data_IF_834269404006
#
_entry.id   IF_834269404006
#
_cell.length_a   1.000
_cell.length_b   1.000
_cell.length_c   1.000
_cell.angle_alpha   90.00
_cell.angle_beta   90.00
_cell.angle_gamma   90.00
#
_symmetry.space_group_name_H-M   'P 1'
#
loop_
_entity.id
_entity.type
_entity.pdbx_description
1 polymer ?
#
# COMPACT_ATOMS: atom_id res chain seq x y z
N UNK A 1 -5.78 3.85 13.90
CA UNK A 1 -6.02 5.23 13.24
C UNK A 1 -6.53 4.87 11.71
N UNK A 2 -7.26 5.34 11.40
CA UNK A 2 -7.74 4.91 9.70
C UNK A 2 -6.58 5.56 8.78
N UNK A 3 -5.99 5.04 7.40
CA UNK A 3 -5.56 5.70 6.81
C UNK A 3 -6.08 6.00 5.58
N UNK A 4 -6.56 7.16 5.02
CA UNK A 4 -7.32 8.03 4.57
C UNK A 4 -6.23 8.16 3.19
N UNK A 5 -6.45 7.48 2.08
CA UNK A 5 -6.19 8.17 0.71
C UNK A 5 -7.04 9.18 -0.01
N UNK A 6 -6.99 10.34 -0.38
CA UNK A 6 -7.93 11.02 -1.32
C UNK A 6 -7.21 10.98 -2.41
N UNK A 7 -8.02 10.46 -3.70
CA UNK A 7 -7.77 10.62 -4.96
C UNK A 7 -8.78 11.57 -6.09
N UNK A 8 -8.37 12.49 -6.45
CA UNK A 8 -9.01 13.34 -7.80
C UNK A 8 -9.41 12.64 -8.84
N UNK A 9 -10.76 12.51 -8.63
CA UNK A 9 -11.35 11.55 -9.59
C UNK A 9 -11.95 12.36 -10.97
N UNK A 10 -12.28 13.61 -10.72
CA UNK A 10 -12.42 14.59 -11.97
C UNK A 10 -12.55 15.91 -11.58
N UNK A 11 -12.15 16.91 -12.47
CA UNK A 11 -12.39 18.13 -12.25
C UNK A 11 -13.71 18.68 -13.34
N UNK A 12 -14.30 19.44 -13.27
CA UNK A 12 -15.09 19.66 -14.04
C UNK A 12 -15.34 21.32 -14.04
N UNK A 13 -15.52 22.08 -15.12
CA UNK A 13 -15.35 23.54 -14.95
C UNK A 13 -16.47 23.92 -16.19
N UNK A 14 -16.82 25.10 -15.33
CA UNK A 14 -17.63 25.81 -16.46
C UNK A 14 -17.76 27.51 -16.38
N UNK A 15 -17.42 27.94 -17.72
CA UNK A 15 -17.33 29.73 -17.44
C UNK A 15 -18.48 30.58 -17.69
N UNK A 16 -19.11 30.76 -16.47
CA UNK A 16 -20.34 31.66 -16.58
C UNK A 16 -19.90 33.21 -17.14
N UNK A 17 -20.84 33.48 -17.63
CA UNK A 17 -21.05 35.18 -17.75
C UNK A 17 -20.90 36.18 -16.85
N UNK A 18 -19.81 36.83 -17.26
CA UNK A 18 -18.65 37.68 -16.63
C UNK A 18 -17.53 37.36 -15.78
N UNK A 19 -16.93 36.40 -16.60
CA UNK A 19 -15.48 35.76 -15.94
C UNK A 19 -15.73 35.00 -14.51
N UNK A 20 -16.75 34.62 -14.50
CA UNK A 20 -17.36 33.64 -12.99
C UNK A 20 -16.97 32.29 -13.88
N UNK A 21 -15.80 31.30 -13.06
CA UNK A 21 -15.34 30.07 -13.24
C UNK A 21 -16.11 29.58 -12.38
N UNK A 22 -16.99 28.54 -12.12
CA UNK A 22 -17.27 27.84 -10.75
C UNK A 22 -16.33 26.02 -11.24
N UNK A 23 -16.17 25.77 -10.29
CA UNK A 23 -15.94 24.05 -10.30
C UNK A 23 -16.68 23.22 -9.97
N UNK A 24 -16.25 21.80 -10.35
CA UNK A 24 -17.61 20.60 -9.86
C UNK A 24 -16.12 19.86 -8.99
N UNK A 25 -15.77 19.28 -8.57
CA UNK A 25 -14.75 18.57 -8.08
C UNK A 25 -15.11 16.95 -7.34
N UNK A 26 -14.86 15.75 -8.32
CA UNK A 26 -15.11 15.04 -7.20
C UNK A 26 -14.00 13.94 -6.45
N UNK A 27 -13.72 13.59 -5.67
CA UNK A 27 -12.80 13.51 -5.15
C UNK A 27 -13.39 11.50 -4.71
N UNK A 28 -12.34 10.34 -4.72
CA UNK A 28 -12.62 9.54 -4.33
C UNK A 28 -11.95 8.79 -2.97
N UNK A 29 -12.39 8.95 -2.03
CA UNK A 29 -11.49 8.44 -0.46
C UNK A 29 -11.44 6.85 -0.43
N UNK A 30 -10.25 6.68 -0.41
CA UNK A 30 -10.01 5.24 0.08
C UNK A 30 -9.46 4.98 1.29
N UNK A 31 -10.19 4.52 2.33
CA UNK A 31 -10.09 4.16 3.80
C UNK A 31 -9.48 2.53 4.01
N UNK A 32 -8.31 2.53 4.71
CA UNK A 32 -7.52 1.70 5.01
C UNK A 32 -7.52 1.49 7.11
N UNK A 33 -8.00 0.60 7.37
CA UNK A 33 -8.34 0.24 8.86
C UNK A 33 -7.22 -1.21 9.25
N UNK A 34 -6.49 -0.75 9.94
CA UNK A 34 -5.85 -1.74 10.69
C UNK A 34 -6.54 -2.10 12.14
N UNK A 35 -6.13 -3.83 12.36
CA UNK A 35 -7.22 -3.92 13.62
C UNK A 35 -5.75 -4.87 14.02
N UNK A 36 -5.16 -4.52 15.39
CA UNK A 36 -4.81 -5.12 15.94
C UNK A 36 -5.49 -6.93 16.25
N UNK A 37 -5.25 -7.69 16.04
CA UNK A 37 -5.55 -8.99 16.51
C UNK A 37 -4.45 -9.43 17.89
N UNK A 38 -5.15 -10.12 18.98
CA UNK A 38 -4.19 -11.15 19.88
C UNK A 38 -3.98 -12.36 19.21
N UNK A 39 -2.98 -13.23 19.06
CA UNK A 39 -2.15 -14.59 18.76
C UNK A 39 -1.84 -14.96 20.15
N UNK A 40 -3.14 -16.27 20.68
CA UNK A 40 -2.25 -17.17 21.31
C UNK A 40 -1.49 -17.94 20.59
N UNK A 41 -0.55 -18.22 20.82
CA UNK A 41 0.92 -19.52 20.44
C UNK A 41 1.36 -19.90 21.87
N UNK A 42 2.12 -21.24 20.99
CA UNK A 42 3.42 -22.31 22.76
C UNK A 42 4.44 -20.89 22.00
N UNK A 43 4.69 -20.35 22.90
CA UNK A 43 6.15 -19.57 22.39
C UNK A 43 7.52 -20.75 22.36
N UNK A 44 6.90 -21.90 23.49
CA UNK A 44 7.94 -22.67 24.41
C UNK A 44 7.94 -23.80 25.09
N UNK A 45 8.30 -25.05 25.09
CA UNK A 45 7.81 -26.12 26.14
C UNK A 45 8.72 -26.49 27.35
N UNK A 46 8.11 -26.32 28.35
CA UNK A 46 9.21 -26.84 29.27
C UNK A 46 8.62 -27.81 29.92
N UNK A 47 9.74 -28.70 30.59
CA UNK A 47 8.99 -30.01 30.89
C UNK A 47 9.80 -30.13 32.04
N UNK A 48 9.31 -30.73 33.42
CA UNK A 48 10.24 -31.14 34.50
C UNK A 48 9.66 -32.43 35.02
N UNK A 49 10.70 -33.62 35.00
CA UNK A 49 11.87 -33.60 34.93
C UNK A 49 12.54 -32.82 33.30
N UNK A 50 13.55 -32.33 32.96
CA UNK A 50 13.61 -32.21 31.59
C UNK A 50 14.52 -33.42 30.83
N UNK A 51 12.93 -33.18 30.19
CA UNK A 51 13.17 -34.44 29.06
C UNK A 51 13.62 -33.82 27.25
N UNK A 52 13.83 -34.76 26.83
CA UNK A 52 14.21 -34.61 25.69
C UNK A 52 13.03 -34.61 24.38
N UNK A 53 12.61 -33.27 23.94
CA UNK A 53 11.47 -33.17 23.58
C UNK A 53 12.02 -32.44 22.00
N UNK A 54 11.68 -33.24 20.67
CA UNK A 54 11.55 -32.55 19.50
C UNK A 54 10.54 -31.19 19.05
N UNK A 55 11.30 -30.58 19.02
CA UNK A 55 10.16 -29.01 18.44
C UNK A 55 10.53 -29.11 17.30
N UNK A 56 9.34 -28.46 16.53
CA UNK A 56 9.79 -28.28 15.37
C UNK A 56 9.33 -26.54 15.71
N UNK A 57 10.23 -26.16 14.65
CA UNK A 57 9.61 -24.26 15.03
C UNK A 57 9.81 -24.16 13.79
N UNK A 58 9.15 -23.40 13.32
CA UNK A 58 8.75 -22.20 12.12
C UNK A 58 8.78 -21.20 12.26
N UNK A 59 9.81 -20.25 11.65
CA UNK A 59 10.03 -18.85 11.37
C UNK A 59 8.87 -18.04 10.66
N UNK A 60 7.91 -17.29 10.88
CA UNK A 60 7.39 -16.12 10.09
C UNK A 60 8.12 -15.11 10.05
N UNK A 61 8.39 -14.20 8.89
CA UNK A 61 8.35 -13.07 9.29
C UNK A 61 7.25 -12.19 8.56
N UNK A 62 6.50 -11.35 9.17
CA UNK A 62 5.86 -10.48 9.14
C UNK A 62 5.69 -9.15 9.60
N UNK A 63 4.98 -8.24 8.37
CA UNK A 63 4.86 -6.54 8.04
C UNK A 63 4.13 -6.19 9.40
N UNK A 64 4.52 -5.29 10.45
CA UNK A 64 3.60 -4.81 11.39
C UNK A 64 3.41 -3.35 11.18
N UNK A 65 2.24 -2.65 11.10
CA UNK A 65 2.27 -1.47 10.90
C UNK A 65 2.52 -0.79 12.03
N UNK A 66 3.36 0.06 11.99
CA UNK A 66 4.50 0.55 13.39
C UNK A 66 4.01 1.83 13.60
N UNK A 67 3.24 2.91 12.36
CA UNK A 67 2.59 4.18 12.28
C UNK A 67 2.86 5.11 11.32
N UNK A 68 2.19 5.98 11.61
CA UNK A 68 2.48 7.60 10.21
C UNK A 68 3.16 8.35 10.89
N UNK A 69 3.47 8.93 10.31
CA UNK A 69 4.29 10.41 10.80
C UNK A 69 3.91 11.27 9.62
N UNK A 70 3.67 12.71 10.01
CA UNK A 70 3.31 13.96 9.06
C UNK A 70 4.23 14.97 9.81
N UNK A 71 4.63 15.78 8.68
CA UNK A 71 5.45 16.70 8.82
C UNK A 71 4.92 17.82 7.67
N UNK A 72 4.76 18.78 7.73
CA UNK A 72 4.61 19.98 7.28
C UNK A 72 5.88 20.97 6.54
N UNK A 73 6.23 21.28 5.69
CA UNK A 73 7.69 21.88 5.50
C UNK A 73 7.60 23.40 4.49
N UNK A 74 8.66 23.45 4.12
CA UNK A 74 8.73 24.86 3.58
C UNK A 74 10.05 25.03 2.90
N UNK A 75 10.47 24.73 1.14
CA UNK A 75 11.50 24.52 0.84
C UNK A 75 11.56 25.94 -0.40
N UNK A 76 12.68 26.73 -0.51
CA UNK A 76 13.13 27.80 -0.76
C UNK A 76 14.35 27.94 -1.44
N UNK A 77 14.18 28.53 -3.03
CA UNK A 77 15.66 28.54 -3.60
C UNK A 77 15.38 29.77 -4.75
N UNK A 78 16.57 29.69 -5.29
CA UNK A 78 16.57 30.43 -6.52
C UNK A 78 16.81 29.11 -7.72
N UNK A 79 16.06 29.91 -9.10
CA UNK A 79 15.66 29.09 -10.29
C UNK A 79 16.46 29.47 -11.00
N UNK A 80 17.34 30.06 -11.92
CA UNK A 80 17.87 30.24 -13.01
C UNK A 80 16.66 30.84 -14.04
N UNK A 81 16.74 31.72 -14.45
CA UNK A 81 15.08 31.91 -15.74
C UNK A 81 15.73 32.04 -17.16
N UNK A 82 15.29 30.88 -18.01
CA UNK A 82 15.85 30.85 -19.37
C UNK A 82 15.97 32.60 -20.26
N UNK A 83 16.99 32.02 -21.16
CA UNK A 83 17.01 33.88 -21.67
C UNK A 83 15.91 34.16 -22.71
N UNK A 84 15.28 35.48 -22.64
CA UNK A 84 14.41 36.04 -23.08
C UNK A 84 13.37 35.86 -22.48
N UNK A 85 12.85 35.68 -21.42
CA UNK A 85 11.33 34.96 -20.86
C UNK A 85 11.18 36.64 -20.47
N UNK A 86 10.07 36.84 -21.03
CA UNK A 86 9.52 38.07 -21.28
C UNK A 86 8.15 38.34 -19.90
N UNK A 87 7.46 37.14 -19.32
CA UNK A 87 6.28 37.17 -18.47
C UNK A 87 6.46 35.66 -18.05
N UNK A 88 5.57 35.28 -17.07
CA UNK A 88 5.34 33.95 -16.26
C UNK A 88 4.07 33.44 -16.25
N UNK A 89 3.53 32.89 -17.01
CA UNK A 89 2.07 32.57 -16.79
C UNK A 89 1.74 31.65 -15.76
N UNK A 90 2.39 30.38 -15.76
CA UNK A 90 2.42 29.73 -14.57
C UNK A 90 3.96 28.62 -14.12
N UNK A 91 3.76 28.49 -12.95
CA UNK A 91 4.59 27.61 -12.75
C UNK A 91 4.21 26.61 -11.81
N UNK A 92 4.99 25.74 -12.05
CA UNK A 92 4.28 23.63 -11.33
C UNK A 92 5.56 23.39 -11.30
N UNK A 93 5.41 22.52 -9.75
CA UNK A 93 6.66 22.07 -9.03
C UNK A 93 6.38 20.40 -8.77
N UNK A 94 6.92 19.60 -9.17
CA UNK A 94 6.88 18.26 -8.80
C UNK A 94 8.02 17.85 -7.83
N UNK A 95 7.94 17.55 -6.75
CA UNK A 95 8.69 16.80 -5.73
C UNK A 95 9.33 15.94 -6.41
N UNK A 96 10.58 15.09 -7.02
CA UNK A 96 11.13 14.05 -7.35
C UNK A 96 12.18 13.25 -5.52
N UNK A 97 11.99 12.39 -4.96
CA UNK A 97 12.30 11.25 -3.75
C UNK A 97 13.18 10.54 -4.61
N UNK A 98 14.74 10.98 -4.28
CA UNK A 98 16.19 10.21 -4.08
C UNK A 98 16.40 9.46 -3.48
N UNK A 99 16.63 9.81 -2.53
CA UNK A 99 16.45 9.12 -1.35
C UNK A 99 16.05 8.70 -0.03
N UNK A 100 15.13 7.88 0.65
CA UNK A 100 14.92 7.77 2.25
C UNK A 100 15.67 6.99 3.03
N UNK A 101 15.83 7.49 4.11
CA UNK A 101 17.06 7.08 5.25
C UNK A 101 16.33 7.39 6.63
N UNK A 102 15.73 5.67 7.01
CA UNK A 102 15.05 5.81 8.22
C UNK A 102 16.29 5.46 9.14
N UNK A 103 16.18 5.93 10.53
CA UNK A 103 16.98 5.92 11.77
C UNK A 103 16.54 5.70 13.04
N UNK A 104 17.47 5.31 14.10
CA UNK A 104 16.21 5.03 15.45
C UNK A 104 15.60 6.57 16.45
N UNK A 105 15.71 7.34 15.19
CA UNK A 105 15.43 9.17 15.63
C UNK A 105 14.82 9.54 14.78
N UNK A 106 14.44 9.54 13.49
CA UNK A 106 13.80 10.13 12.21
C UNK A 106 13.70 9.34 10.97
N UNK A 107 13.03 9.68 9.76
CA UNK A 107 13.08 9.75 8.74
C UNK A 107 13.73 10.75 7.91
N UNK A 108 14.89 10.63 7.09
CA UNK A 108 15.80 11.66 6.47
C UNK A 108 15.49 11.75 4.85
N UNK A 109 14.89 12.46 4.79
CA UNK A 109 14.19 12.55 3.30
C UNK A 109 15.24 13.38 2.16
N UNK A 110 16.01 12.98 0.81
CA UNK A 110 17.06 13.49 0.00
C UNK A 110 16.00 13.59 -1.26
N UNK A 111 16.11 14.74 -1.49
CA UNK A 111 15.13 14.91 -2.98
C UNK A 111 15.68 16.14 -3.49
N UNK A 112 15.14 16.44 -5.07
CA UNK A 112 14.78 17.32 -5.56
C UNK A 112 13.42 18.29 -5.69
N UNK A 113 13.56 19.59 -6.90
CA UNK A 113 11.98 19.97 -6.79
C UNK A 113 12.44 20.31 -8.66
N UNK A 114 11.47 19.43 -9.16
CA UNK A 114 11.50 19.67 -10.83
C UNK A 114 10.50 20.72 -10.97
N UNK A 115 11.04 21.83 -11.80
CA UNK A 115 10.25 23.20 -12.01
C UNK A 115 9.93 23.49 -13.37
N UNK A 116 8.76 23.30 -13.59
CA UNK A 116 8.37 23.68 -15.03
C UNK A 116 7.67 25.17 -15.25
N UNK A 117 8.20 25.93 -16.05
CA UNK A 117 7.38 27.73 -16.35
C UNK A 117 6.57 27.45 -17.46
N UNK A 118 5.98 28.16 -17.52
CA UNK A 118 4.66 28.37 -18.35
C UNK A 118 4.82 29.76 -18.70
N UNK A 119 5.94 30.42 -19.96
CA UNK A 119 6.59 31.49 -20.01
C UNK A 119 6.15 32.08 -21.35
N UNK A 120 5.77 33.50 -21.38
CA UNK A 120 6.00 33.88 -22.60
C UNK A 120 7.33 34.61 -22.73
N UNK A 121 8.29 34.00 -23.74
CA UNK A 121 9.42 34.24 -24.50
C UNK A 121 9.50 34.92 -25.63
N UNK A 122 10.35 35.88 -25.76
CA UNK A 122 11.06 36.23 -26.95
C UNK A 122 12.01 35.36 -27.62
N UNK A 123 11.64 35.54 -29.05
CA UNK A 123 12.28 34.35 -29.88
C UNK A 123 12.40 35.54 -31.49
N UNK A 124 13.94 35.92 -31.30
CA UNK A 124 14.15 36.93 -32.57
C UNK A 124 12.77 37.74 -32.50
N UNK A 125 12.24 38.11 -33.17
CA UNK A 125 11.28 39.62 -33.26
C UNK A 125 9.64 38.62 -32.84
N UNK A 126 9.36 37.96 -32.58
CA UNK A 126 7.87 37.10 -31.74
C UNK A 126 8.27 36.89 -30.48
N UNK A 127 7.28 36.83 -29.55
CA UNK A 127 7.43 36.67 -28.49
C UNK A 127 6.02 35.38 -28.57
N UNK A 128 6.14 34.05 -28.10
CA UNK A 128 6.07 32.43 -28.03
C UNK A 128 5.40 32.54 -26.35
N UNK A 129 4.46 31.85 -26.27
CA UNK A 129 4.19 30.68 -25.22
C UNK A 129 5.23 29.35 -25.10
N UNK A 130 5.70 29.43 -24.18
CA UNK A 130 6.67 28.07 -23.93
C UNK A 130 6.48 27.04 -22.55
N UNK A 131 6.89 25.97 -22.96
CA UNK A 131 7.07 25.33 -21.59
C UNK A 131 8.33 25.07 -21.24
N UNK A 132 8.64 25.49 -20.09
CA UNK A 132 10.37 24.85 -19.98
C UNK A 132 10.58 23.99 -18.59
N UNK A 133 10.62 22.90 -18.64
CA UNK A 133 11.32 21.73 -17.96
C UNK A 133 12.47 22.21 -17.14
N UNK A 134 13.04 22.46 -15.95
CA UNK A 134 13.89 22.79 -15.12
C UNK A 134 14.02 21.67 -14.18
N UNK A 135 14.57 20.35 -14.48
CA UNK A 135 14.90 18.87 -13.53
C UNK A 135 15.82 19.41 -12.31
N UNK A 136 15.62 19.14 -11.51
CA UNK A 136 16.42 18.82 -10.05
C UNK A 136 16.98 20.64 -9.71
N UNK A 137 15.94 21.30 -10.16
CA UNK A 137 15.79 23.11 -10.03
C UNK A 137 16.25 23.49 -8.66
N UNK A 138 15.72 22.96 -7.43
CA UNK A 138 15.98 23.38 -5.64
C UNK A 138 16.12 21.57 -5.51
N UNK A 139 17.34 20.84 -4.75
CA UNK A 139 17.65 20.33 -3.80
C UNK A 139 16.90 20.68 -2.39
N UNK A 140 16.52 19.57 -1.99
CA UNK A 140 15.93 19.48 -0.52
C UNK A 140 16.46 18.41 0.74
N UNK A 141 16.69 18.52 1.71
CA UNK A 141 16.76 17.38 2.69
C UNK A 141 15.78 18.13 3.54
N UNK A 142 15.29 17.11 4.32
CA UNK A 142 14.10 17.03 5.20
C UNK A 142 13.56 16.11 6.32
N UNK A 143 14.06 16.21 7.35
CA UNK A 143 13.64 15.09 8.28
C UNK A 143 12.49 15.39 9.31
N UNK A 144 11.86 14.14 9.39
CA UNK A 144 10.99 14.07 10.25
C UNK A 144 11.49 13.16 11.12
N UNK A 145 11.40 14.00 12.21
CA UNK A 145 11.61 13.62 13.65
C UNK A 145 10.93 12.69 14.55
N UNK A 146 10.76 11.29 14.91
CA UNK A 146 10.20 10.54 15.82
C UNK A 146 11.12 9.01 16.48
N UNK A 147 11.32 9.15 17.80
CA UNK A 147 11.39 8.17 18.20
C UNK A 147 11.01 6.66 17.64
N UNK A 148 11.63 6.07 16.69
CA UNK A 148 11.12 4.67 15.39
C UNK A 148 11.99 4.17 16.00
N UNK A 149 12.01 2.80 16.27
CA UNK A 149 12.73 1.36 16.60
C UNK A 149 13.33 1.55 15.97
N UNK A 150 14.61 0.40 16.11
CA UNK A 150 15.37 0.17 14.91
C UNK A 150 14.91 -1.13 14.01
N UNK A 151 15.61 -1.01 12.66
CA UNK A 151 14.56 -1.64 11.26
C UNK A 151 13.03 -1.79 11.07
N UNK A 152 13.33 -0.29 10.85
CA UNK A 152 11.32 0.42 10.06
C UNK A 152 11.66 0.31 9.08
N UNK A 153 10.87 0.18 8.16
CA UNK A 153 10.64 0.39 6.70
C UNK A 153 9.73 1.79 6.66
N UNK A 154 10.32 2.45 6.11
CA UNK A 154 9.12 3.18 5.71
C UNK A 154 8.99 3.69 4.36
N UNK A 155 7.56 4.05 4.37
CA UNK A 155 7.46 4.60 2.52
C UNK A 155 6.82 5.99 2.56
N UNK A 156 7.39 6.88 1.91
CA UNK A 156 6.90 8.37 2.21
C UNK A 156 6.23 8.59 0.77
N UNK A 157 5.61 9.53 0.81
CA UNK A 157 4.82 10.38 -0.18
C UNK A 157 4.88 11.66 0.03
N UNK A 158 5.12 12.54 -0.60
CA UNK A 158 5.55 13.78 -0.92
C UNK A 158 4.49 14.58 -1.34
N UNK A 159 3.85 15.62 -1.18
CA UNK A 159 2.52 16.25 -1.73
C UNK A 159 3.05 18.36 -2.05
N UNK A 160 2.75 18.61 -2.69
CA UNK A 160 2.78 19.75 -2.63
C UNK A 160 1.60 20.91 -2.22
N UNK A 161 2.06 21.65 -1.54
CA UNK A 161 0.67 22.17 -0.81
C UNK A 161 0.40 23.60 -1.38
N UNK A 162 1.67 24.39 -2.11
CA UNK A 162 1.49 25.73 -2.41
C UNK A 162 2.57 25.85 -3.08
N UNK A 163 2.65 26.62 -3.89
CA UNK A 163 3.62 27.53 -4.80
C UNK A 163 3.59 28.60 -4.64
N UNK A 164 4.51 29.26 -4.50
CA UNK A 164 4.65 30.69 -4.28
C UNK A 164 6.17 31.32 -5.08
N UNK A 165 6.05 31.89 -5.89
CA UNK A 165 7.26 32.64 -6.53
C UNK A 165 7.53 34.28 -6.64
N UNK A 166 8.60 34.84 -6.77
CA UNK A 166 9.30 35.96 -7.05
C UNK A 166 9.88 36.13 -8.16
N UNK A 167 9.90 36.96 -9.46
CA UNK A 167 10.32 37.44 -10.15
C UNK A 167 11.78 37.90 -10.08
N UNK A 168 12.97 38.48 -10.08
CA UNK A 168 14.18 38.71 -10.22
C UNK A 168 14.70 39.12 -11.54
N UNK A 169 14.71 40.01 -12.39
CA UNK A 169 15.37 40.13 -13.25
C UNK A 169 16.02 38.73 -14.26
N UNK A 170 17.07 38.24 -13.79
CA UNK A 170 17.09 36.87 -14.63
C UNK A 170 17.24 35.10 -13.57
N UNK A 171 16.46 35.53 -12.62
CA UNK A 171 16.41 34.66 -11.72
C UNK A 171 14.64 34.62 -11.06
N UNK A 172 14.27 33.16 -10.89
CA UNK A 172 12.84 33.21 -10.20
C UNK A 172 13.09 32.72 -8.65
N UNK A 173 12.55 33.44 -7.46
CA UNK A 173 12.67 32.91 -6.39
C UNK A 173 11.39 31.93 -5.88
N UNK A 174 11.50 30.93 -5.66
CA UNK A 174 10.69 29.74 -5.16
C UNK A 174 10.25 29.71 -4.12
N UNK A 175 9.07 29.45 -3.43
CA UNK A 175 9.09 28.92 -1.71
C UNK A 175 7.52 28.46 -2.12
N UNK A 176 7.96 26.83 -1.59
CA UNK A 176 7.25 25.39 -1.81
C UNK A 176 6.72 25.08 -1.16
N UNK A 177 5.75 24.64 -0.22
CA UNK A 177 5.08 23.84 0.45
C UNK A 177 4.72 22.65 0.56
N UNK A 178 5.56 21.98 1.40
CA UNK A 178 5.54 20.38 1.40
C UNK A 178 4.62 19.77 2.71
N UNK A 179 3.78 18.96 1.92
CA UNK A 179 3.10 17.56 3.14
C UNK A 179 4.24 16.79 2.92
N UNK A 180 4.80 15.82 3.94
CA UNK A 180 5.42 14.93 3.61
C UNK A 180 4.48 14.02 4.88
N UNK A 181 4.04 12.92 4.42
CA UNK A 181 3.51 11.39 4.71
C UNK A 181 4.21 10.18 5.09
N UNK A 182 4.62 9.86 5.79
CA UNK A 182 5.29 8.41 6.31
C UNK A 182 4.74 7.68 6.19
N UNK A 183 4.31 6.49 5.66
CA UNK A 183 4.01 5.24 6.66
C UNK A 183 5.26 3.92 6.96
N UNK A 184 4.79 3.81 8.24
CA UNK A 184 6.28 2.81 8.83
C UNK A 184 5.82 1.36 9.37
N UNK A 185 6.53 0.19 8.61
CA UNK A 185 6.29 -0.75 8.73
C UNK A 185 7.49 -1.23 9.66
N UNK A 186 7.14 -2.21 10.62
CA UNK A 186 8.50 -3.09 11.47
C UNK A 186 8.30 -4.43 10.72
N UNK A 187 9.31 -5.24 10.26
CA UNK A 187 9.61 -6.36 10.41
C UNK A 187 9.52 -6.86 11.34
N UNK A 188 8.82 -7.95 11.57
CA UNK A 188 8.94 -8.36 12.84
C UNK A 188 8.56 -10.11 12.35
N UNK A 189 9.86 -11.06 13.30
CA UNK A 189 9.82 -12.42 13.23
C UNK A 189 9.34 -12.84 14.44
N UNK A 190 8.30 -14.01 14.36
CA UNK A 190 7.38 -14.45 15.36
C UNK A 190 7.98 -15.97 14.97
N UNK A 191 8.60 -16.39 16.06
CA UNK A 191 9.10 -18.02 16.01
C UNK A 191 8.02 -18.75 16.44
N UNK A 192 7.16 -20.10 15.89
CA UNK A 192 5.85 -20.61 16.19
C UNK A 192 6.69 -21.97 16.45
N UNK A 193 6.13 -23.07 17.28
CA UNK A 193 6.06 -23.95 17.55
C UNK A 193 4.82 -24.67 16.43
N UNK A 194 5.20 -25.32 15.35
CA UNK A 194 4.16 -26.00 14.57
C UNK A 194 4.55 -27.70 15.16
N UNK A 195 5.35 -28.14 15.39
CA UNK A 195 5.28 -29.49 16.19
C UNK A 195 5.79 -29.70 17.37
N UNK A 196 5.32 -30.76 17.63
CA UNK A 196 6.39 -31.03 19.25
C UNK A 196 6.21 -32.83 19.64
N UNK A 197 7.52 -33.75 19.74
CA UNK A 197 7.28 -34.78 19.92
C UNK A 197 8.48 -35.02 21.10
N UNK A 198 7.90 -36.38 21.78
CA UNK A 198 8.92 -37.03 22.87
C UNK A 198 9.68 -37.59 22.48
N UNK A 199 11.12 -37.73 23.08
CA UNK A 199 11.66 -38.63 22.51
C UNK A 199 12.31 -39.86 23.40
N UNK A 200 11.64 -39.72 25.24
CA UNK A 200 11.82 -40.33 25.94
C UNK A 200 10.74 -41.31 25.94
N UNK A 201 9.87 -41.38 25.30
CA UNK A 201 8.69 -42.68 25.24
C UNK A 201 7.39 -42.04 26.35
N UNK A 202 7.62 -41.23 26.49
CA UNK A 202 6.37 -40.71 27.06
C UNK A 202 5.34 -39.71 26.02
N UNK A 203 3.93 -40.06 26.28
CA UNK A 203 2.64 -39.37 25.10
C UNK A 203 3.03 -38.25 25.34
N UNK A 204 3.31 -37.27 24.08
CA UNK A 204 2.88 -35.66 24.54
C UNK A 204 1.65 -35.56 23.12
N UNK A 205 0.59 -34.62 24.78
CA UNK A 205 -0.49 -34.33 22.95
C UNK A 205 -0.41 -32.97 23.26
N UNK A 206 -0.94 -32.65 21.60
CA UNK A 206 -0.89 -31.25 21.51
C UNK A 206 -1.84 -30.88 20.58
N UNK A 207 -2.55 -29.64 21.08
CA UNK A 207 -3.33 -28.61 20.84
C UNK A 207 -2.69 -28.14 19.73
N UNK A 208 -3.23 -28.55 18.85
CA UNK A 208 -3.26 -27.87 17.12
C UNK A 208 -3.91 -26.61 17.04
N UNK A 209 -3.38 -25.46 16.53
CA UNK A 209 -4.16 -24.57 15.89
C UNK A 209 -3.98 -23.82 14.54
N UNK A 210 -4.81 -22.77 13.87
CA UNK A 210 -4.15 -21.99 12.99
C UNK A 210 -4.34 -20.88 12.87
N UNK A 211 -2.86 -20.05 12.54
CA UNK A 211 -3.12 -18.63 12.73
C UNK A 211 -3.77 -18.05 11.08
N UNK A 212 -4.77 -17.66 11.04
CA UNK A 212 -5.00 -16.45 10.15
C UNK A 212 -4.49 -15.51 9.59
N UNK A 213 -2.88 -15.34 8.90
CA UNK A 213 -1.77 -14.15 8.46
C UNK A 213 -2.30 -13.52 7.57
N UNK A 214 -2.45 -12.16 7.00
CA UNK A 214 -2.17 -11.61 5.68
C UNK A 214 -0.93 -10.75 5.43
N UNK A 215 -0.52 -11.45 4.65
CA UNK A 215 0.93 -11.33 4.23
C UNK A 215 0.90 -9.94 3.16
N UNK A 216 1.27 -9.28 3.20
CA UNK A 216 1.26 -8.11 2.39
C UNK A 216 2.67 -8.17 1.00
N UNK A 217 2.33 -7.98 0.03
CA UNK A 217 3.23 -8.43 -0.94
C UNK A 217 2.72 -7.46 -2.35
N UNK A 218 3.94 -7.07 -3.13
CA UNK A 218 4.40 -6.10 -3.83
C UNK A 218 4.69 -7.26 -5.15
N UNK A 219 4.16 -6.71 -6.29
CA UNK A 219 4.72 -6.62 -7.34
C UNK A 219 6.17 -6.81 -7.98
N UNK A 220 6.63 -7.22 -8.86
CA UNK A 220 7.93 -6.54 -9.53
C UNK A 220 6.84 -5.15 -11.00
N UNK A 221 7.16 -4.34 -10.87
CA UNK A 221 6.93 -3.47 -11.55
C UNK A 221 6.95 -3.87 -13.24
N UNK A 222 5.96 -3.77 -13.68
CA UNK A 222 4.94 -4.02 -15.05
C UNK A 222 5.12 -3.26 -16.22
N UNK A 223 6.01 -3.15 -17.17
CA UNK A 223 5.79 -2.08 -18.13
C UNK A 223 4.91 -2.47 -19.03
N UNK A 224 4.44 -1.42 -19.57
CA UNK A 224 3.25 -1.35 -20.47
C UNK A 224 3.07 -0.24 -21.05
N UNK A 225 2.39 -0.23 -22.85
CA UNK A 225 2.48 0.98 -23.57
C UNK A 225 1.42 1.15 -24.05
N UNK A 226 0.24 2.66 -23.81
CA UNK A 226 -0.53 2.56 -24.46
C UNK A 226 -0.48 3.60 -25.65
N UNK A 227 -1.17 3.39 -26.86
CA UNK A 227 -1.09 3.45 -28.15
C UNK A 227 -2.32 3.95 -28.78
N UNK A 228 -2.24 5.54 -29.22
CA UNK A 228 -3.50 5.83 -29.89
C UNK A 228 -3.94 6.96 -30.76
N UNK A 229 -4.44 7.31 -31.89
CA UNK A 229 -4.33 8.07 -32.97
C UNK A 229 -5.62 9.12 -32.47
N UNK A 230 -5.25 10.20 -32.19
CA UNK A 230 -5.99 11.62 -31.84
C UNK A 230 -7.04 12.53 -32.13
N UNK A 231 -8.11 12.89 -32.97
CA UNK A 231 -8.21 13.30 -33.96
C UNK A 231 -8.95 14.44 -33.16
N UNK A 232 -8.15 15.56 -33.55
CA UNK A 232 -9.17 16.88 -32.90
C UNK A 232 -10.03 17.54 -33.24
N UNK A 233 -10.87 17.83 -32.27
CA UNK A 233 -12.12 18.04 -32.21
C UNK A 233 -12.48 19.31 -33.64
N UNK A 234 -13.99 19.14 -34.05
CA UNK A 234 -13.97 19.72 -35.40
C UNK A 234 -14.16 21.38 -34.50
N UNK A 235 -13.62 22.27 -35.62
CA UNK A 235 -14.03 23.94 -35.17
C UNK A 235 -12.22 24.46 -33.93
N UNK A 236 -11.48 23.48 -34.17
CA UNK A 236 -10.39 24.10 -33.46
C UNK A 236 -9.02 23.79 -34.10
N UNK A 237 -8.24 25.04 -34.26
CA UNK A 237 -7.22 24.92 -35.46
C UNK A 237 -6.07 23.85 -34.86
N UNK A 238 -5.05 23.52 -35.74
CA UNK A 238 -4.30 22.73 -36.00
C UNK A 238 -2.50 23.16 -34.63
N UNK A 239 -2.69 22.56 -34.04
CA UNK A 239 -1.22 22.86 -33.04
C UNK A 239 -0.01 23.43 -34.16
N UNK A 240 0.14 24.50 -33.73
CA UNK A 240 1.81 25.13 -34.20
C UNK A 240 2.56 24.44 -33.23
N UNK A 241 1.97 24.75 -31.55
CA UNK A 241 3.61 24.53 -30.75
C UNK A 241 2.41 24.17 -29.84
N UNK A 242 3.03 22.85 -29.21
CA UNK A 242 2.82 22.18 -27.89
C UNK A 242 2.85 22.90 -26.43
N UNK A 243 2.91 23.14 -25.46
CA UNK A 243 3.04 23.89 -24.76
C UNK A 243 2.63 22.78 -23.23
N UNK A 244 1.92 22.50 -23.09
CA UNK A 244 1.20 21.50 -22.22
C UNK A 244 1.01 20.10 -22.22
N UNK A 245 1.17 18.83 -22.25
CA UNK A 245 0.78 17.62 -22.38
C UNK A 245 0.56 17.16 -20.92
N UNK A 246 -0.63 16.53 -20.56
CA UNK A 246 -1.25 15.95 -18.83
C UNK A 246 -1.39 14.65 -19.41
N UNK A 247 -0.86 13.87 -18.59
CA UNK A 247 -1.31 12.35 -18.83
C UNK A 247 -2.09 11.68 -17.54
N UNK A 248 -2.91 11.57 -17.17
CA UNK A 248 -3.08 10.80 -16.13
C UNK A 248 -4.24 9.47 -16.31
N UNK A 249 -3.40 8.46 -16.02
CA UNK A 249 -3.83 7.11 -15.76
C UNK A 249 -4.62 6.44 -15.24
N UNK A 250 -5.60 5.88 -15.33
CA UNK A 250 -6.86 5.48 -14.38
C UNK A 250 -7.25 3.63 -14.29
N UNK A 251 -7.08 2.76 -13.37
CA UNK A 251 -7.09 1.71 -13.16
C UNK A 251 -8.62 1.41 -13.44
N UNK A 252 -9.21 0.81 -13.94
CA UNK A 252 -10.28 0.66 -13.83
C UNK A 252 -10.91 -0.92 -13.50
N UNK A 253 -10.49 -1.65 -13.99
CA UNK A 253 -10.42 -2.94 -13.18
C UNK A 253 -9.01 -4.07 -12.89
N UNK A 254 -9.08 -4.86 -12.22
CA UNK A 254 -8.29 -5.53 -11.91
C UNK A 254 -8.70 -7.27 -11.52
N UNK A 255 -7.91 -8.15 -12.40
CA UNK A 255 -8.76 -10.08 -12.66
C UNK A 255 -7.43 -10.53 -12.14
N UNK A 256 -7.75 -11.50 -12.05
CA UNK A 256 -6.94 -12.72 -11.25
C UNK A 256 -6.80 -13.91 -12.30
N UNK A 257 -5.87 -14.01 -13.05
CA UNK A 257 -5.65 -15.24 -13.90
C UNK A 257 -4.44 -16.24 -13.43
N UNK A 258 -4.93 -16.98 -12.98
CA UNK A 258 -4.17 -18.38 -12.04
C UNK A 258 -3.02 -17.12 -11.54
N UNK A 259 -1.64 -17.10 -11.11
CA UNK A 259 -0.15 -16.63 -11.06
C UNK A 259 -0.38 -15.00 -11.33
N UNK A 260 -0.83 -14.78 -11.98
CA UNK A 260 -0.86 -13.00 -12.83
C UNK A 260 -2.25 -12.16 -12.21
N UNK A 261 -2.06 -10.91 -12.11
CA UNK A 261 -3.19 -10.03 -11.98
C UNK A 261 -3.06 -9.06 -13.05
N UNK A 262 -3.95 -9.09 -13.49
CA UNK A 262 -4.27 -8.22 -14.98
C UNK A 262 -4.85 -7.07 -14.50
N UNK A 263 -4.02 -6.27 -14.54
CA UNK A 263 -4.37 -4.24 -14.49
C UNK A 263 -4.61 -3.63 -15.16
N UNK A 264 -6.21 -3.06 -15.84
CA UNK A 264 -6.55 -2.86 -17.10
C UNK A 264 -7.67 -1.26 -16.52
N UNK A 265 -7.05 -0.28 -17.60
CA UNK A 265 -7.53 1.47 -17.47
C UNK A 265 -7.18 1.90 -18.64
N UNK A 266 -7.54 2.97 -18.29
CA UNK A 266 -7.77 3.87 -19.73
C UNK A 266 -6.56 5.22 -19.01
N UNK A 267 -6.34 6.24 -19.98
CA UNK A 267 -5.38 6.90 -19.84
C UNK A 267 -6.48 8.44 -20.16
N UNK A 268 -6.52 9.80 -19.73
CA UNK A 268 -7.20 10.78 -20.45
C UNK A 268 -5.61 11.69 -20.69
N UNK A 269 -5.78 12.23 -21.45
CA UNK A 269 -5.16 13.21 -22.10
C UNK A 269 -5.81 14.26 -22.17
N UNK A 270 -4.57 16.05 -21.06
CA UNK A 270 -4.66 16.69 -21.94
C UNK A 270 -4.40 17.24 -22.19
N UNK A 271 -4.10 18.57 -23.30
CA UNK A 271 -3.13 19.07 -24.02
C UNK A 271 -3.49 20.80 -24.15
N UNK A 272 -2.13 21.81 -23.47
CA UNK A 272 -2.85 23.01 -24.19
C UNK A 272 -1.48 23.05 -25.19
N UNK A 273 -1.96 24.16 -26.01
CA UNK A 273 -1.27 24.75 -27.51
C UNK A 273 -1.80 25.77 -27.93
N UNK A 274 -0.93 26.27 -28.37
CA UNK A 274 -0.72 27.63 -29.56
C UNK A 274 -1.36 26.81 -30.76
N UNK A 275 -2.52 27.56 -31.40
CA UNK A 275 -3.17 27.13 -32.75
C UNK A 275 -2.42 27.75 -34.00
N UNK A 276 -2.76 27.58 -34.79
CA UNK A 276 -2.08 28.14 -36.73
C UNK A 276 -2.88 29.38 -36.25
N UNK A 277 -3.67 29.85 -35.54
CA UNK A 277 -4.37 31.38 -35.47
C UNK A 277 -3.38 32.15 -34.62
N UNK A 278 -2.48 31.40 -33.96
CA UNK A 278 -1.98 32.45 -32.76
C UNK A 278 -2.17 32.38 -31.19
N UNK A 279 -3.39 31.45 -31.14
CA UNK A 279 -4.60 31.77 -30.15
C UNK A 279 -4.22 30.51 -29.18
N UNK A 280 -4.16 30.64 -27.55
CA UNK A 280 -3.98 29.59 -26.57
C UNK A 280 -5.47 28.70 -26.85
N UNK A 281 -5.23 27.42 -27.09
CA UNK A 281 -6.53 26.70 -27.02
C UNK A 281 -6.14 25.20 -26.09
N UNK A 282 -7.19 24.27 -25.61
CA UNK A 282 -7.02 23.19 -24.64
C UNK A 282 -7.68 22.33 -25.40
N UNK A 283 -7.57 20.83 -25.20
CA UNK A 283 -8.36 19.77 -25.63
C UNK A 283 -8.24 18.71 -24.54
N UNK A 284 -9.35 18.09 -24.10
CA UNK A 284 -9.62 16.90 -23.50
C UNK A 284 -10.00 16.14 -23.93
N UNK A 285 -9.01 14.78 -23.85
CA UNK A 285 -9.36 13.63 -24.31
C UNK A 285 -9.79 12.28 -23.21
N UNK A 286 -10.95 12.29 -22.90
CA UNK A 286 -11.38 11.40 -21.67
C UNK A 286 -10.97 10.39 -22.09
N UNK A 287 -10.60 9.05 -21.38
CA UNK A 287 -10.37 7.55 -21.25
C UNK A 287 -10.09 7.30 -22.42
N UNK A 288 -8.90 7.67 -23.44
CA UNK A 288 -8.56 7.46 -24.76
C UNK A 288 -7.88 6.64 -24.62
N UNK A 289 -6.50 6.41 -23.84
CA UNK A 289 -5.61 5.31 -23.86
C UNK A 289 -6.00 4.06 -23.33
N UNK A 290 -6.22 3.18 -24.15
CA UNK A 290 -6.18 1.88 -23.35
C UNK A 290 -4.90 1.27 -22.30
N UNK A 291 -4.23 0.55 -21.65
CA UNK A 291 -3.70 -0.14 -21.05
C UNK A 291 -3.95 -1.34 -20.27
N UNK A 292 -3.27 -2.10 -20.56
CA UNK A 292 -3.48 -3.81 -19.73
C UNK A 292 -1.92 -4.07 -19.08
N UNK A 293 -1.77 -4.51 -17.73
CA UNK A 293 -0.95 -4.20 -17.66
C UNK A 293 -0.65 -6.28 -16.63
N UNK A 294 0.16 -6.87 -17.13
CA UNK A 294 0.24 -8.36 -16.34
C UNK A 294 1.37 -7.69 -15.27
N UNK A 295 0.66 -8.54 -13.98
CA UNK A 295 1.44 -8.39 -12.64
C UNK A 295 1.95 -9.45 -12.13
N UNK A 296 2.82 -9.68 -12.02
CA UNK A 296 3.32 -11.56 -11.41
C UNK A 296 3.58 -11.90 -10.18
N UNK A 297 2.82 -12.41 -9.62
CA UNK A 297 2.64 -13.09 -8.01
C UNK A 297 3.17 -14.52 -8.16
N UNK A 298 3.98 -14.73 -8.52
CA UNK A 298 4.59 -15.87 -8.35
C UNK A 298 3.95 -17.11 -7.42
N UNK A 299 4.06 -17.90 -6.79
CA UNK A 299 4.16 -18.71 -5.65
C UNK A 299 2.66 -17.76 -4.27
N UNK A 300 1.86 -16.90 -4.82
CA UNK A 300 0.58 -16.73 -4.52
C UNK A 300 -0.47 -17.61 -4.59
N UNK A 301 -1.26 -17.74 -3.87
CA UNK A 301 -2.66 -18.44 -4.19
C UNK A 301 -4.07 -17.28 -4.46
N UNK A 302 -4.35 -17.86 -5.33
CA UNK A 302 -5.30 -17.12 -5.87
C UNK A 302 -7.33 -16.12 -5.11
N UNK A 303 -6.45 -16.24 -4.16
CA UNK A 303 -7.35 -15.62 -2.73
C UNK A 303 -6.81 -14.25 -2.17
N UNK A 304 -5.80 -13.68 -2.86
CA UNK A 304 -5.34 -12.90 -2.86
C UNK A 304 -6.10 -11.21 -2.83
N UNK A 305 -6.33 -10.35 -1.71
CA UNK A 305 -7.13 -9.45 -1.96
C UNK A 305 -5.97 -8.33 -2.53
N UNK A 306 -6.40 -7.71 -3.60
CA UNK A 306 -5.80 -6.24 -3.95
C UNK A 306 -5.60 -4.71 -3.06
N UNK A 307 -4.60 -4.38 -2.69
CA UNK A 307 -4.65 -3.31 -1.70
C UNK A 307 -4.57 -2.19 -2.29
N UNK A 308 -4.13 -2.04 -3.72
CA UNK A 308 -3.62 -0.60 -4.49
C UNK A 308 -3.21 -0.84 -5.61
N UNK A 309 -3.22 -0.75 -6.51
CA UNK A 309 -2.56 -0.24 -7.87
C UNK A 309 -1.53 0.63 -8.04
N UNK A 310 -0.79 1.09 -8.75
CA UNK A 310 -0.29 2.34 -8.69
C UNK A 310 0.08 2.19 -10.31
N UNK A 311 0.33 3.13 -10.77
CA UNK A 311 0.64 3.33 -12.81
C UNK A 311 1.32 4.97 -12.44
N UNK A 312 2.36 4.62 -12.66
CA UNK A 312 3.45 5.68 -13.11
C UNK A 312 3.81 5.89 -14.55
N UNK A 313 3.47 6.96 -15.11
CA UNK A 313 4.27 7.52 -16.39
C UNK A 313 5.49 7.92 -16.70
N UNK A 314 6.11 7.05 -17.28
CA UNK A 314 7.61 6.66 -17.51
C UNK A 314 7.75 7.65 -18.56
N UNK A 315 7.34 7.40 -19.92
CA UNK A 315 7.54 8.39 -20.92
C UNK A 315 6.53 8.87 -22.23
N UNK A 316 6.33 9.92 -22.66
CA UNK A 316 5.55 10.35 -23.88
C UNK A 316 6.29 10.21 -25.33
N UNK A 317 5.91 9.52 -26.10
CA UNK A 317 5.50 9.84 -27.77
C UNK A 317 5.05 10.72 -28.31
N UNK A 318 5.04 11.75 -28.70
CA UNK A 318 4.19 12.12 -29.45
C UNK A 318 4.16 12.40 -31.23
N UNK A 319 3.48 12.38 -31.97
CA UNK A 319 3.61 12.77 -33.65
C UNK A 319 2.61 13.41 -34.06
N UNK A 320 2.84 14.32 -34.82
CA UNK A 320 1.76 15.12 -35.34
C UNK A 320 1.61 14.42 -36.72
N UNK A 321 0.63 14.23 -37.07
CA UNK A 321 0.00 13.16 -39.14
C UNK A 321 -1.34 13.95 -39.49
N UNK A 322 -1.31 13.86 -40.96
CA UNK A 322 -2.00 14.29 -41.35
C UNK A 322 -3.36 14.28 -40.80
N UNK A 323 -3.81 13.11 -40.04
CA UNK A 323 -5.12 12.44 -39.60
C UNK A 323 -5.24 12.59 -38.37
N UNK A 324 -4.32 13.13 -37.27
CA UNK A 324 -4.40 13.82 -36.02
C UNK A 324 -2.76 13.45 -35.19
N UNK A 325 -2.87 13.59 -33.99
CA UNK A 325 -2.39 13.67 -32.90
C UNK A 325 -1.94 11.82 -32.81
N UNK A 326 -0.54 10.99 -33.48
CA UNK A 326 -0.34 10.03 -32.99
C UNK A 326 0.34 9.87 -31.32
N UNK A 327 0.07 9.21 -30.39
CA UNK A 327 0.68 10.00 -29.19
C UNK A 327 1.18 7.97 -28.67
N UNK A 328 1.55 7.62 -27.57
CA UNK A 328 2.33 6.63 -27.45
C UNK A 328 2.56 6.86 -26.13
N UNK A 329 2.29 6.03 -24.95
CA UNK A 329 2.85 6.26 -23.72
C UNK A 329 3.47 5.20 -22.98
N UNK A 330 4.29 5.18 -21.96
CA UNK A 330 4.92 4.05 -21.64
C UNK A 330 4.49 4.43 -19.92
N UNK A 331 4.14 3.19 -19.38
CA UNK A 331 3.23 3.23 -18.38
C UNK A 331 4.32 2.15 -17.55
N UNK A 332 4.67 2.14 -16.20
CA UNK A 332 4.86 1.62 -15.30
C UNK A 332 3.58 1.02 -14.20
N UNK A 333 3.52 0.01 -13.92
CA UNK A 333 2.15 -0.25 -13.28
C UNK A 333 2.40 -1.60 -12.00
N UNK A 334 2.55 -1.14 -10.94
CA UNK A 334 3.02 -1.72 -9.46
C UNK A 334 1.50 -2.29 -8.62
N UNK A 335 1.10 -3.58 -8.42
CA UNK A 335 0.22 -3.81 -7.69
C UNK A 335 0.47 -4.06 -6.37
N UNK A 336 0.12 -3.84 -5.07
CA UNK A 336 0.23 -4.22 -3.96
C UNK A 336 -1.09 -4.93 -3.54
N UNK A 337 -0.76 -6.22 -3.16
CA UNK A 337 -2.24 -7.29 -2.27
C UNK A 337 -1.55 -7.96 -1.09
N UNK A 338 -2.49 -8.42 -0.48
CA UNK A 338 -3.07 -8.93 1.21
C UNK A 338 -2.94 -10.55 0.64
N UNK A 339 -2.39 -11.28 0.70
CA UNK A 339 -2.32 -12.96 0.64
C UNK A 339 -2.53 -13.25 1.88
N UNK A 340 -3.55 -14.55 1.86
CA UNK A 340 -3.91 -15.18 3.02
C UNK A 340 -2.51 -16.20 3.41
N UNK A 341 -1.94 -16.11 4.79
CA UNK A 341 -1.10 -17.42 5.40
C UNK A 341 -1.35 -17.99 6.72
N UNK A 342 -1.70 -19.13 5.97
CA UNK A 342 -2.15 -19.85 7.11
C UNK A 342 -1.06 -20.64 7.64
N UNK A 343 -0.24 -19.95 9.28
CA UNK A 343 0.47 -20.59 10.08
C UNK A 343 -0.24 -21.36 10.87
N UNK A 344 0.17 -22.92 10.87
CA UNK A 344 -0.08 -23.74 11.87
C UNK A 344 0.95 -23.93 12.72
N UNK A 345 0.30 -23.72 14.39
CA UNK A 345 1.20 -23.58 15.28
C UNK A 345 0.29 -24.86 16.48
N UNK A 346 1.41 -24.96 17.90
CA UNK A 346 1.18 -25.77 18.82
C UNK A 346 0.13 -24.52 19.90
N UNK A 347 -1.24 -24.26 20.31
CA UNK A 347 -2.13 -23.95 21.35
C UNK A 347 -1.53 -24.36 22.31
N UNK A 348 -1.10 -25.62 22.84
CA UNK A 348 -1.29 -26.20 24.14
C UNK A 348 -0.31 -27.56 23.87
N UNK A 349 0.50 -27.64 24.93
CA UNK A 349 1.15 -28.66 24.90
C UNK A 349 1.30 -29.56 26.35
N UNK A 350 0.98 -31.02 26.46
CA UNK A 350 1.08 -31.49 27.48
C UNK A 350 1.98 -33.36 27.32
N UNK A 351 2.63 -33.13 28.63
CA UNK A 351 3.42 -34.42 28.08
C UNK A 351 2.71 -35.35 30.07
N UNK A 352 1.84 -36.51 29.55
CA UNK A 352 1.55 -37.29 30.41
C UNK A 352 2.51 -38.34 30.43
N UNK A 353 2.93 -38.79 32.05
CA UNK A 353 3.20 -40.25 32.07
C UNK A 353 2.26 -41.66 31.78
N UNK A 354 2.61 -42.67 31.38
CA UNK A 354 1.65 -43.71 30.72
C UNK A 354 0.81 -44.02 31.72
N UNK A 355 -0.84 -43.09 31.49
CA UNK A 355 -1.74 -43.57 32.55
C UNK A 355 -2.55 -44.96 32.08
N UNK A 356 -2.55 -45.03 33.14
CA UNK A 356 -3.02 -46.60 33.29
C UNK A 356 -4.55 -46.44 32.94
N UNK A 357 -5.29 -46.63 32.13
CA UNK A 357 -7.12 -46.80 31.55
C UNK A 357 -7.89 -46.53 32.89
N UNK A 358 -8.30 -45.52 33.51
CA UNK A 358 -9.63 -45.31 34.55
C UNK A 358 -10.62 -46.19 34.15
N UNK A 359 -10.63 -47.40 34.94
CA UNK A 359 -11.75 -48.19 34.72
C UNK A 359 -13.53 -47.98 34.68
N UNK A 360 -13.49 -46.81 35.24
CA UNK A 360 -14.21 -46.09 35.74
C UNK A 360 -15.09 -45.59 34.47
N UNK A 361 -16.51 -46.19 34.28
CA UNK A 361 -17.37 -45.60 33.38
C UNK A 361 -17.96 -44.12 33.40
N UNK A 362 -18.29 -43.63 34.68
CA UNK A 362 -18.32 -42.29 34.83
C UNK A 362 -17.39 -41.80 36.01
N UNK A 363 -17.17 -40.73 35.72
CA UNK A 363 -16.23 -39.78 36.98
C UNK A 363 -16.65 -38.18 37.49
N UNK A 364 -16.68 -38.41 38.38
CA UNK A 364 -16.82 -36.41 38.91
C UNK A 364 -15.61 -36.00 38.96
N UNK A 365 -15.74 -34.93 38.45
CA UNK A 365 -14.44 -33.57 38.55
C UNK A 365 -14.85 -32.35 39.05
N UNK A 366 -14.09 -31.92 40.10
CA UNK A 366 -13.96 -30.56 40.24
C UNK A 366 -12.81 -30.16 39.74
N UNK A 367 -13.35 -28.26 38.87
CA UNK A 367 -12.13 -27.95 38.00
C UNK A 367 -11.38 -27.17 38.60
N UNK A 368 -10.14 -27.30 38.60
CA UNK A 368 -8.89 -26.58 39.22
C UNK A 368 -8.71 -24.83 38.13
N UNK A 369 -7.92 -24.23 39.14
CA UNK A 369 -7.48 -23.09 38.11
C UNK A 369 -6.69 -23.41 36.65
N UNK A 370 -6.10 -24.31 36.96
CA UNK A 370 -5.49 -24.73 35.29
C UNK A 370 -5.83 -25.43 34.63
N UNK A 371 -7.47 -26.52 34.72
CA UNK A 371 -8.07 -26.74 34.19
C UNK A 371 -8.64 -26.25 32.88
N UNK A 372 -8.86 -27.09 31.95
CA UNK A 372 -9.67 -26.64 30.65
C UNK A 372 -9.95 -27.69 30.08
N UNK A 373 -11.24 -27.48 29.50
CA UNK A 373 -12.07 -28.32 28.87
C UNK A 373 -11.29 -29.72 27.97
N UNK A 374 -10.13 -28.84 27.70
CA UNK A 374 -9.06 -30.16 26.84
C UNK A 374 -8.16 -30.88 27.13
N UNK A 375 -7.92 -30.27 28.11
CA UNK A 375 -7.16 -30.52 29.53
C UNK A 375 -7.45 -31.94 29.95
N UNK A 376 -9.46 -31.56 30.25
CA UNK A 376 -9.82 -33.05 31.51
C UNK A 376 -10.47 -33.70 30.24
N UNK A 377 -10.77 -33.58 28.89
CA UNK A 377 -10.68 -34.85 27.68
C UNK A 377 -9.67 -35.65 27.66
N UNK A 378 -8.45 -35.18 27.32
CA UNK A 378 -7.59 -35.85 27.78
C UNK A 378 -6.95 -36.48 28.55
N UNK A 379 -6.73 -36.18 30.15
CA UNK A 379 -6.79 -36.83 31.12
C UNK A 379 -7.52 -37.83 31.25
N UNK A 380 -8.91 -37.76 30.90
CA UNK A 380 -9.84 -39.09 31.19
C UNK A 380 -9.96 -39.88 29.63
N UNK A 381 -9.34 -39.15 28.83
CA UNK A 381 -9.57 -39.78 27.19
C UNK A 381 -11.34 -40.19 26.87
N UNK A 382 -11.86 -38.63 27.50
CA UNK A 382 -13.31 -38.74 26.34
C UNK A 382 -13.41 -37.30 25.92
N UNK A 383 -13.97 -37.36 24.71
CA UNK A 383 -14.36 -36.53 24.17
C UNK A 383 -14.83 -35.28 24.34
N UNK A 384 -14.29 -33.53 23.88
CA UNK A 384 -14.80 -32.60 24.43
C UNK A 384 -16.51 -32.29 24.15
N UNK A 385 -16.92 -32.90 22.93
CA UNK A 385 -17.71 -32.43 22.58
C UNK A 385 -19.13 -33.16 23.53
N UNK A 386 -18.65 -34.62 24.35
CA UNK A 386 -19.16 -35.09 25.26
C UNK A 386 -19.19 -34.84 26.33
N UNK A 387 -18.17 -34.08 26.73
CA UNK A 387 -18.24 -33.66 27.66
C UNK A 387 -18.73 -32.22 27.92
N UNK A 388 -18.88 -31.82 27.08
CA UNK A 388 -20.31 -30.54 26.81
C UNK A 388 -21.35 -30.99 26.91
N UNK A 389 -21.52 -31.74 25.68
CA UNK A 389 -23.09 -32.68 25.88
C UNK A 389 -23.50 -33.22 27.08
N UNK A 390 -22.71 -33.67 28.10
CA UNK A 390 -23.07 -34.30 29.55
C UNK A 390 -23.51 -33.66 30.48
N UNK A 391 -22.66 -32.52 30.40
CA UNK A 391 -23.03 -31.67 31.44
C UNK A 391 -23.92 -30.09 31.16
N UNK A 392 -24.42 -29.66 30.08
CA UNK A 392 -25.02 -29.02 29.48
C UNK A 392 -24.14 -27.68 29.13
N UNK A 393 -22.68 -27.43 28.61
CA UNK A 393 -22.13 -26.43 28.89
C UNK A 393 -22.30 -25.31 27.64
N UNK A 394 -22.55 -24.19 27.68
CA UNK A 394 -22.60 -23.26 26.45
C UNK A 394 -21.25 -23.02 25.83
N UNK A 395 -20.27 -22.97 26.56
CA UNK A 395 -18.61 -22.78 25.93
C UNK A 395 -17.77 -23.87 26.50
N UNK A 396 -16.50 -23.59 26.32
CA UNK A 396 -15.34 -24.31 26.28
C UNK A 396 -14.67 -23.52 27.88
N UNK A 397 -15.16 -22.10 28.10
CA UNK A 397 -14.85 -22.14 29.28
C UNK A 397 -14.94 -22.61 30.91
N UNK A 398 -14.44 -23.00 31.12
CA UNK A 398 -14.62 -23.87 33.12
C UNK A 398 -14.41 -22.80 33.52
N UNK A 399 -15.37 -22.86 34.78
CA UNK A 399 -15.15 -21.97 36.09
C UNK A 399 -14.60 -22.99 37.60
N UNK A 400 -13.40 -22.11 37.87
CA UNK A 400 -12.78 -23.07 38.83
C UNK A 400 -14.12 -23.59 40.20
N UNK A 401 -13.54 -24.56 40.47
CA UNK A 401 -14.67 -24.79 41.40
C UNK A 401 -16.25 -26.17 40.91
N UNK A 402 -16.19 -25.34 39.32
CA UNK A 402 -17.56 -26.44 38.82
C UNK A 402 -17.71 -28.18 38.78
N UNK A 403 -18.72 -28.58 38.92
CA UNK A 403 -18.54 -29.85 38.98
C UNK A 403 -19.04 -30.46 37.75
N UNK A 404 -18.06 -31.21 36.97
CA UNK A 404 -18.29 -32.09 35.46
C UNK A 404 -18.58 -33.67 35.79
N UNK A 405 -19.33 -33.76 35.50
CA UNK A 405 -19.48 -35.44 35.20
C UNK A 405 -19.32 -36.00 33.75
N UNK A 406 -17.92 -37.09 33.79
CA UNK A 406 -17.34 -37.34 32.68
C UNK A 406 -17.93 -38.51 32.29
N UNK A 407 -18.34 -39.49 31.37
CA UNK A 407 -19.04 -40.43 31.10
C UNK A 407 -17.97 -40.95 29.82
N UNK A 408 -17.58 -42.13 30.17
CA UNK A 408 -17.17 -42.68 28.80
C UNK A 408 -18.11 -44.21 28.49
N UNK A 409 -18.47 -43.51 26.80
CA UNK A 409 -19.24 -44.79 26.24
C UNK A 409 -18.70 -45.53 25.35
N UNK A 410 -18.98 -46.73 26.22
CA UNK A 410 -18.70 -47.92 25.18
C UNK A 410 -18.84 -48.00 23.92
N UNK A 411 -17.64 -47.95 22.93
CA UNK A 411 -17.90 -48.14 21.26
C UNK A 411 -18.53 -49.66 21.14
#
# INVERSE_FOLDING_TARGET
EPIVRTFLQSVDYNLQKDHLISFETTLRHEVLVYRVQKLKCLGDILVTPPEKIKIDKRELLLEEYAGKLQKSSSVSGNVALPLGVLRLVDVTVKPVLKRELADGTGITLLGSLDVTLLAVRELGDTAVVQSILIPGAIAFEERIEAPIGDNLLSRTNIVVDYVSYARFESELRLDVGLSLKSELTAPRRISLIADAESVAGRKIIVRNGSLALKRKVVSAPSKTTAETLLRFPEGLPEPAEMLIMQITPRVERSEWAGETLYASGTCSLEIIYVGTDAELHSVLWDNVLEFNAPLDFTGLEVDAEVIGIEVNTESVRQQFTETGLEISVALTVLAEVSAPEAANCLLEAMVFDEIEPNPAYITFVTVEEEDSLWKLSERYQIPMENIIEDNGLFSEELVPGQRLCLRRYRK
#
